data_IF_673782864434
#
_entry.id   IF_673782864434
#
_cell.length_a   1.000
_cell.length_b   1.000
_cell.length_c   1.000
_cell.angle_alpha   90.00
_cell.angle_beta   90.00
_cell.angle_gamma   90.00
#
_symmetry.space_group_name_H-M   'P 1'
#
loop_
_entity.id
_entity.type
_entity.pdbx_description
1 polymer ?
#
# COMPACT_ATOMS: atom_id res chain seq x y z
N UNK A 1 -1.59 -2.24 -8.76
CA UNK A 1 -2.28 -1.60 -9.19
C UNK A 1 -3.46 -1.04 -7.59
N UNK A 2 -4.17 -0.43 -7.67
CA UNK A 2 -4.29 0.05 -6.22
C UNK A 2 -5.75 -0.42 -5.83
N UNK A 3 -6.48 -0.37 -6.78
CA UNK A 3 -7.70 -1.79 -5.93
C UNK A 3 -7.16 -2.99 -7.34
N UNK A 4 -7.26 -4.03 -7.05
CA UNK A 4 -7.07 -5.13 -7.64
C UNK A 4 -8.05 -5.46 -8.53
N UNK A 5 -9.17 -5.49 -7.71
CA UNK A 5 -10.47 -5.85 -8.29
C UNK A 5 -11.37 -4.92 -9.36
N UNK A 6 -10.68 -3.71 -9.10
CA UNK A 6 -11.35 -2.66 -10.50
C UNK A 6 -10.30 -1.36 -11.11
N UNK A 7 -9.49 -2.05 -11.63
CA UNK A 7 -8.54 -1.78 -12.82
C UNK A 7 -9.49 -0.22 -13.35
N UNK A 8 -8.83 0.83 -13.38
CA UNK A 8 -8.83 1.52 -14.19
C UNK A 8 -8.53 1.21 -15.55
N UNK A 9 -8.74 2.11 -16.53
CA UNK A 9 -8.33 2.02 -18.41
C UNK A 9 -7.28 1.69 -18.66
N UNK A 10 -6.06 2.43 -18.06
CA UNK A 10 -4.73 2.92 -18.02
C UNK A 10 -4.10 1.61 -17.76
N UNK A 11 -4.84 0.90 -16.19
CA UNK A 11 -4.54 -0.33 -15.99
C UNK A 11 -4.75 -1.46 -16.47
N UNK A 12 -5.81 -1.18 -17.36
CA UNK A 12 -5.98 -2.69 -18.20
C UNK A 12 -5.30 -2.34 -19.18
N UNK A 13 -4.72 -0.89 -19.73
CA UNK A 13 -4.37 -1.18 -21.34
C UNK A 13 -2.44 -1.77 -20.70
N UNK A 14 -2.30 -1.48 -19.33
CA UNK A 14 -1.07 -1.91 -19.35
C UNK A 14 -0.76 -3.13 -19.19
N UNK A 15 -1.76 -3.74 -18.55
CA UNK A 15 -1.74 -5.91 -18.44
C UNK A 15 -1.88 -6.04 -19.94
N UNK A 16 -2.88 -5.13 -21.05
CA UNK A 16 -2.95 -5.94 -22.36
C UNK A 16 -1.67 -5.72 -22.90
N UNK A 17 -0.92 -4.43 -23.13
CA UNK A 17 0.66 -4.29 -23.29
C UNK A 17 1.19 -5.48 -23.19
N UNK A 18 1.36 -5.57 -21.51
CA UNK A 18 2.58 -6.54 -21.49
C UNK A 18 2.09 -8.21 -21.64
N UNK A 19 1.02 -8.51 -21.69
CA UNK A 19 0.50 -10.04 -22.40
C UNK A 19 0.53 -9.79 -23.72
N UNK A 20 0.60 -9.14 -24.91
CA UNK A 20 0.57 -8.71 -26.50
C UNK A 20 2.25 -8.57 -26.46
N UNK A 21 2.88 -7.68 -25.41
CA UNK A 21 4.50 -7.80 -26.02
C UNK A 21 5.29 -9.39 -24.97
N UNK A 22 4.79 -9.74 -24.37
CA UNK A 22 5.14 -11.21 -23.96
C UNK A 22 5.02 -12.57 -24.64
N UNK A 23 3.97 -12.39 -25.54
CA UNK A 23 3.56 -13.17 -26.84
C UNK A 23 3.97 -12.48 -28.49
N UNK A 24 4.20 -11.54 -28.38
CA UNK A 24 3.79 -11.14 -29.86
C UNK A 24 4.33 -12.19 -31.06
N UNK A 25 4.93 -13.36 -30.65
CA UNK A 25 5.60 -14.10 -31.65
C UNK A 25 5.35 -15.34 -31.65
N UNK A 26 3.89 -15.70 -30.51
CA UNK A 26 3.56 -16.76 -30.31
C UNK A 26 2.43 -16.41 -30.52
N UNK A 27 1.93 -15.41 -30.90
CA UNK A 27 -0.35 -15.17 -31.17
C UNK A 27 -0.18 -15.37 -32.71
N UNK A 28 -1.24 -15.97 -33.19
CA UNK A 28 -1.71 -16.21 -34.26
C UNK A 28 -2.04 -14.97 -34.93
N UNK A 29 -1.89 -14.28 -36.11
CA UNK A 29 -2.35 -13.22 -36.71
C UNK A 29 -4.06 -13.25 -36.29
N UNK A 30 -4.66 -11.99 -35.91
CA UNK A 30 -6.18 -11.85 -35.66
C UNK A 30 -5.83 -12.59 -34.31
N UNK A 31 -5.47 -12.60 -33.07
CA UNK A 31 -5.72 -12.03 -31.98
C UNK A 31 -5.89 -11.34 -31.17
N UNK A 32 -7.19 -11.69 -30.01
CA UNK A 32 -7.75 -10.48 -29.57
C UNK A 32 -7.36 -10.78 -27.58
N UNK A 33 -6.98 -9.98 -27.21
CA UNK A 33 -6.75 -9.85 -25.99
C UNK A 33 -7.75 -8.41 -25.50
N UNK A 34 -8.13 -8.69 -24.12
CA UNK A 34 -9.42 -8.49 -23.53
C UNK A 34 -9.17 -8.13 -21.99
N UNK A 35 -9.01 -7.51 -21.19
CA UNK A 35 -8.51 -7.01 -20.02
C UNK A 35 -10.14 -7.05 -19.12
N UNK A 36 -10.19 -8.00 -18.12
CA UNK A 36 -11.54 -7.35 -17.15
C UNK A 36 -11.14 -5.91 -15.83
N UNK A 37 -12.49 -5.71 -15.52
CA UNK A 37 -11.99 -5.04 -14.28
C UNK A 37 -11.17 -5.50 -13.13
N UNK A 38 -11.42 -6.99 -12.83
CA UNK A 38 -10.30 -7.36 -11.56
C UNK A 38 -9.39 -7.88 -12.46
N UNK A 39 -8.72 -7.36 -13.53
CA UNK A 39 -7.46 -7.88 -14.26
C UNK A 39 -7.51 -9.46 -15.11
N UNK A 40 -8.55 -9.87 -15.22
CA UNK A 40 -8.52 -11.51 -15.53
C UNK A 40 -8.59 -11.30 -17.07
N UNK A 41 -7.79 -11.59 -17.82
CA UNK A 41 -7.26 -11.35 -19.29
C UNK A 41 -7.93 -12.93 -20.18
N UNK A 42 -8.91 -12.23 -20.78
CA UNK A 42 -9.29 -13.22 -22.10
C UNK A 42 -8.60 -13.56 -22.95
N UNK A 43 -7.98 -14.71 -23.79
CA UNK A 43 -7.36 -14.43 -25.09
C UNK A 43 -8.48 -14.97 -25.79
N UNK A 44 -8.62 -14.52 -27.34
CA UNK A 44 -9.47 -15.00 -28.25
C UNK A 44 -8.46 -15.06 -29.20
N UNK A 45 -8.83 -16.42 -29.66
CA UNK A 45 -8.30 -16.71 -30.99
C UNK A 45 -8.82 -16.70 -32.05
N UNK A 46 -8.28 -16.53 -33.57
CA UNK A 46 -9.28 -16.83 -35.36
C UNK A 46 -10.11 -17.50 -35.28
N UNK A 47 -9.76 -19.04 -34.71
CA UNK A 47 -10.66 -20.18 -34.45
C UNK A 47 -11.81 -20.22 -33.28
N UNK A 48 -12.19 -19.09 -32.78
CA UNK A 48 -13.13 -18.91 -31.82
C UNK A 48 -12.58 -19.55 -30.87
N UNK A 49 -11.41 -20.34 -30.44
CA UNK A 49 -10.97 -20.71 -28.77
C UNK A 49 -11.14 -19.16 -28.37
N UNK A 50 -10.79 -19.85 -26.78
CA UNK A 50 -10.48 -18.52 -25.72
C UNK A 50 -9.81 -19.85 -24.91
N UNK A 51 -8.57 -18.65 -24.33
CA UNK A 51 -7.82 -18.54 -23.44
C UNK A 51 -7.83 -17.67 -22.06
N UNK A 52 -7.79 -18.08 -20.72
CA UNK A 52 -8.53 -16.94 -20.03
C UNK A 52 -7.12 -17.35 -18.33
N UNK A 53 -6.58 -16.09 -18.53
CA UNK A 53 -5.38 -15.85 -17.19
C UNK A 53 -5.90 -14.59 -16.28
N UNK A 54 -5.90 -15.78 -15.05
CA UNK A 54 -6.14 -14.99 -13.70
C UNK A 54 -6.08 -13.86 -13.87
N UNK A 55 -6.29 -12.19 -13.01
CA UNK A 55 -6.19 -11.56 -12.64
C UNK A 55 -4.71 -11.10 -11.32
N UNK A 56 -4.94 -12.21 -10.67
CA UNK A 56 -3.72 -12.35 -9.71
C UNK A 56 -2.65 -12.86 -9.90
N UNK A 57 -2.59 -13.55 -11.39
CA UNK A 57 -1.51 -13.58 -11.86
C UNK A 57 -0.90 -12.66 -12.44
N UNK A 58 -1.37 -11.91 -13.39
CA UNK A 58 -1.12 -10.55 -13.86
C UNK A 58 -1.00 -8.74 -13.18
N UNK A 59 -2.02 -8.95 -12.54
CA UNK A 59 -1.99 -8.17 -11.19
C UNK A 59 -1.72 -8.25 -10.23
N UNK A 60 0.01 -7.63 -9.56
CA UNK A 60 -0.56 -7.24 -7.90
C UNK A 60 -0.67 -6.12 -7.37
N UNK A 61 -1.86 -6.31 -6.47
CA UNK A 61 -1.87 -4.43 -5.73
C UNK A 61 -0.68 -3.66 -5.73
N UNK A 62 -0.96 -3.02 -5.79
CA UNK A 62 0.41 -2.31 -5.30
C UNK A 62 0.58 -2.61 -3.63
N UNK A 63 2.16 -3.08 -3.51
CA UNK A 63 2.13 -3.69 -1.81
C UNK A 63 1.87 -2.08 -0.82
N UNK A 64 0.44 -2.11 -0.41
CA UNK A 64 -0.01 -0.79 -0.44
C UNK A 64 0.70 -0.05 0.65
N UNK A 65 1.43 1.33 0.35
CA UNK A 65 2.34 2.07 1.77
C UNK A 65 2.38 1.20 3.16
N UNK A 66 3.43 0.36 3.27
CA UNK A 66 3.39 -0.44 4.52
C UNK A 66 3.53 0.77 5.30
N UNK A 67 2.80 1.69 5.83
CA UNK A 67 2.94 2.38 6.87
C UNK A 67 3.79 1.56 8.02
N UNK A 68 4.59 2.68 8.55
CA UNK A 68 5.62 2.17 9.49
C UNK A 68 5.16 1.78 10.73
N UNK A 69 3.35 2.33 10.88
CA UNK A 69 2.42 2.36 12.11
C UNK A 69 2.10 0.54 12.10
N UNK A 70 2.39 -0.34 11.25
CA UNK A 70 2.79 -1.69 11.44
C UNK A 70 3.48 -2.15 11.41
N UNK A 71 4.74 -2.08 11.51
CA UNK A 71 6.21 -1.99 12.02
C UNK A 71 6.53 -1.91 12.93
N UNK A 72 6.23 -0.69 13.70
CA UNK A 72 6.41 -0.10 15.12
C UNK A 72 5.83 0.05 16.27
N UNK A 73 6.82 -0.53 17.23
CA UNK A 73 6.25 -0.70 18.81
C UNK A 73 6.73 0.37 19.81
N UNK A 74 5.81 1.39 20.04
CA UNK A 74 6.36 2.81 20.80
C UNK A 74 6.76 1.98 22.30
N UNK A 75 7.82 2.35 22.79
CA UNK A 75 8.34 1.91 24.00
C UNK A 75 7.56 3.25 25.13
N UNK A 76 7.06 2.59 26.08
CA UNK A 76 6.73 3.63 27.14
C UNK A 76 7.55 4.14 28.08
N UNK A 77 7.68 5.50 28.23
CA UNK A 77 8.74 6.16 28.56
C UNK A 77 9.05 5.37 30.16
N UNK A 78 9.78 5.10 31.06
CA UNK A 78 10.14 5.07 32.33
C UNK A 78 10.02 6.00 32.88
N UNK A 79 10.50 7.45 32.57
CA UNK A 79 10.37 8.46 33.47
C UNK A 79 8.53 9.26 33.16
N UNK A 80 8.60 9.24 34.50
CA UNK A 80 7.06 10.11 34.72
C UNK A 80 6.91 11.27 35.39
N UNK A 81 6.39 12.12 34.41
CA UNK A 81 6.03 13.64 34.79
C UNK A 81 5.26 13.79 36.11
N UNK A 82 5.70 14.49 37.03
CA UNK A 82 4.99 14.52 38.29
C UNK A 82 4.14 15.60 38.10
N UNK A 83 2.72 15.88 38.10
CA UNK A 83 1.77 16.96 37.60
C UNK A 83 1.13 17.49 38.39
N UNK A 84 0.82 18.63 38.99
CA UNK A 84 -0.38 18.93 39.98
C UNK A 84 -1.59 18.63 39.47
N UNK A 85 -2.00 18.70 38.83
CA UNK A 85 -3.34 18.70 38.02
C UNK A 85 -3.36 17.86 36.71
N UNK A 86 -3.70 16.34 37.25
CA UNK A 86 -3.73 15.31 35.45
C UNK A 86 -5.25 15.92 34.72
N UNK A 87 -6.24 16.56 35.01
CA UNK A 87 -6.80 17.13 34.45
C UNK A 87 -6.80 18.45 33.48
N UNK A 88 -5.68 19.15 33.27
CA UNK A 88 -5.39 19.96 33.09
C UNK A 88 -3.76 20.30 33.45
N UNK A 89 -3.18 19.80 32.67
CA UNK A 89 -1.57 19.69 31.97
C UNK A 89 -1.27 21.60 31.67
N UNK A 90 -0.14 21.82 32.45
CA UNK A 90 -0.06 22.86 31.71
C UNK A 90 1.03 22.49 30.61
N UNK A 91 1.79 23.62 30.14
CA UNK A 91 2.60 23.31 28.65
C UNK A 91 4.37 23.32 29.31
N UNK A 92 4.42 23.18 29.96
CA UNK A 92 5.64 22.64 30.81
C UNK A 92 5.40 21.67 30.84
N UNK A 93 4.52 20.65 31.68
CA UNK A 93 4.49 19.34 31.93
C UNK A 93 4.05 18.71 30.58
N UNK A 94 3.22 19.70 29.33
CA UNK A 94 3.31 18.42 28.12
C UNK A 94 4.36 18.37 27.51
N UNK A 95 5.51 19.59 27.59
CA UNK A 95 6.36 19.33 27.36
C UNK A 95 7.29 18.35 27.65
N UNK A 96 7.29 18.38 28.91
CA UNK A 96 8.43 17.39 29.51
C UNK A 96 7.80 15.75 29.44
N UNK A 97 6.54 15.44 28.58
CA UNK A 97 6.01 14.19 28.15
C UNK A 97 6.62 14.01 27.35
N UNK A 98 6.20 15.28 26.71
CA UNK A 98 6.62 15.00 24.68
C UNK A 98 8.15 14.36 24.75
N UNK A 99 9.23 15.05 25.57
CA UNK A 99 10.33 14.84 25.57
C UNK A 99 10.55 13.50 25.73
N UNK A 100 9.98 12.94 26.87
CA UNK A 100 10.10 12.02 27.51
C UNK A 100 9.69 10.87 26.35
N UNK A 101 8.46 10.86 25.70
CA UNK A 101 7.84 10.07 24.64
C UNK A 101 9.12 10.12 23.44
N UNK A 102 9.23 11.09 23.21
CA UNK A 102 10.64 11.43 21.95
C UNK A 102 11.95 10.56 22.25
N UNK A 103 12.53 10.72 23.58
CA UNK A 103 13.32 10.08 24.22
C UNK A 103 13.54 8.55 24.22
N UNK A 104 12.32 8.42 24.40
CA UNK A 104 12.07 6.94 24.87
C UNK A 104 12.20 5.79 23.20
N UNK A 105 11.67 7.14 22.74
CA UNK A 105 11.39 5.88 21.08
C UNK A 105 12.34 7.19 19.75
N UNK A 106 13.37 7.54 20.03
CA UNK A 106 14.22 8.41 19.03
C UNK A 106 14.19 7.61 18.00
N UNK A 107 14.81 6.25 18.32
CA UNK A 107 15.50 5.43 17.39
C UNK A 107 14.27 4.23 16.62
N UNK A 108 12.86 4.32 16.95
CA UNK A 108 12.39 3.79 16.55
C UNK A 108 10.87 4.44 15.84
N UNK A 109 10.88 5.82 15.70
CA UNK A 109 10.29 6.46 15.17
C UNK A 109 10.60 6.69 13.73
N UNK A 110 10.25 7.18 12.40
CA UNK A 110 10.61 7.46 11.48
C UNK A 110 10.21 8.92 11.07
N UNK A 111 11.64 9.60 10.32
CA UNK A 111 11.92 10.55 10.04
C UNK A 111 10.53 11.66 9.74
N UNK A 112 10.01 12.64 10.65
CA UNK A 112 8.84 13.85 10.60
C UNK A 112 7.86 12.95 11.20
N UNK A 113 7.82 12.16 12.06
CA UNK A 113 6.60 11.80 13.44
C UNK A 113 6.85 12.87 14.08
N UNK A 114 5.30 13.03 14.45
CA UNK A 114 4.68 14.75 15.52
C UNK A 114 4.29 13.80 16.69
N UNK A 115 4.32 13.96 18.17
CA UNK A 115 4.15 13.26 19.09
C UNK A 115 3.06 14.57 19.74
N UNK A 116 2.00 14.19 19.96
CA UNK A 116 1.47 15.50 20.85
C UNK A 116 0.79 15.06 22.04
N UNK A 117 0.36 15.84 23.28
CA UNK A 117 0.12 15.29 23.97
C UNK A 117 -1.31 15.97 24.61
N UNK A 118 -2.15 15.41 24.80
CA UNK A 118 -3.57 15.70 24.96
C UNK A 118 -3.71 16.88 26.10
#
# INVERSE_FOLDING_TARGET
VKDPSHLTDDEKNQVKNNVDNANKDKFPAGTDVTVGDDGTTTVNYPDGSKDTIPGDQLVQGQKGDTTDAGNITPTVPGDKVTVKDPSHLTDDEKNQVKNNVDNANKDKFPAGTDVTVG
#
